data_IF_515924678855
#
_entry.id   IF_515924678855
#
_cell.length_a   1.000
_cell.length_b   1.000
_cell.length_c   1.000
_cell.angle_alpha   90.00
_cell.angle_beta   90.00
_cell.angle_gamma   90.00
#
_symmetry.space_group_name_H-M   'P 1'
#
loop_
_entity.id
_entity.type
_entity.pdbx_description
1 polymer ?
#
# COMPACT_ATOMS: atom_id res chain seq x y z
N UNK A 1 -18.39 28.30 -14.25
CA UNK A 1 -19.50 28.01 -15.76
C UNK A 1 -18.49 28.55 -16.44
N UNK A 2 -18.73 28.10 -18.28
CA UNK A 2 -18.44 28.64 -19.10
C UNK A 2 -18.41 29.87 -19.56
N UNK A 3 -18.91 30.87 -18.47
CA UNK A 3 -18.89 31.94 -19.15
C UNK A 3 -17.60 32.71 -18.39
N UNK A 4 -16.97 31.80 -17.37
CA UNK A 4 -16.07 32.93 -16.42
C UNK A 4 -14.79 31.61 -16.47
N UNK A 5 -14.69 30.76 -17.26
CA UNK A 5 -13.76 30.24 -17.11
C UNK A 5 -12.51 30.28 -17.96
N UNK A 6 -12.02 32.02 -18.42
CA UNK A 6 -10.84 32.77 -19.13
C UNK A 6 -10.68 33.08 -17.54
N UNK A 7 -11.70 33.60 -16.61
CA UNK A 7 -11.44 34.75 -15.87
C UNK A 7 -11.01 34.04 -14.47
N UNK A 8 -11.22 33.01 -14.26
CA UNK A 8 -11.09 31.67 -13.49
C UNK A 8 -9.85 31.54 -13.89
N UNK A 9 -9.32 30.95 -14.94
CA UNK A 9 -7.82 30.58 -15.42
C UNK A 9 -6.83 31.56 -15.56
N UNK A 10 -6.93 32.66 -15.27
CA UNK A 10 -6.32 34.10 -15.47
C UNK A 10 -5.95 34.35 -14.01
N UNK A 11 -7.26 34.16 -13.02
CA UNK A 11 -6.69 34.46 -11.36
C UNK A 11 -6.18 32.95 -11.35
N UNK A 12 -6.69 32.06 -11.51
CA UNK A 12 -5.41 30.45 -10.96
C UNK A 12 -4.20 30.81 -11.45
N UNK A 13 -3.68 31.19 -12.61
CA UNK A 13 -2.60 31.26 -13.13
C UNK A 13 -1.89 32.68 -12.33
N UNK A 14 -2.49 33.51 -11.81
CA UNK A 14 -1.88 34.72 -11.56
C UNK A 14 -1.51 34.45 -9.94
N UNK A 15 -2.35 33.38 -9.09
CA UNK A 15 -2.09 32.84 -7.81
C UNK A 15 -0.78 32.08 -7.93
N UNK A 16 -0.99 31.45 -8.52
CA UNK A 16 0.08 30.05 -8.73
C UNK A 16 1.47 30.48 -9.21
N UNK A 17 1.84 32.15 -9.18
CA UNK A 17 3.03 33.00 -9.60
C UNK A 17 3.38 33.58 -7.95
N UNK A 18 2.58 33.38 -7.01
CA UNK A 18 2.91 34.00 -5.44
C UNK A 18 3.17 32.65 -4.76
N UNK A 19 4.18 33.78 -3.92
CA UNK A 19 5.29 32.74 -3.16
C UNK A 19 4.59 31.85 -2.53
N UNK A 20 3.38 32.01 -2.10
CA UNK A 20 2.74 31.55 -0.76
C UNK A 20 1.91 30.34 -1.46
N UNK A 21 1.69 30.08 -2.77
CA UNK A 21 1.37 29.32 -3.67
C UNK A 21 2.30 28.04 -3.91
N UNK A 22 3.64 28.37 -3.89
CA UNK A 22 5.05 26.80 -4.05
C UNK A 22 4.52 25.62 -3.40
N UNK A 23 4.72 24.72 -3.90
CA UNK A 23 4.25 23.47 -3.37
C UNK A 23 5.22 23.71 -1.65
N UNK A 24 6.06 23.68 -1.35
CA UNK A 24 6.95 23.47 0.26
C UNK A 24 4.90 24.81 0.86
N UNK A 25 5.04 25.68 0.88
CA UNK A 25 4.02 26.66 1.44
C UNK A 25 2.72 26.09 1.09
N UNK A 26 2.05 25.45 0.36
CA UNK A 26 0.99 24.58 0.54
C UNK A 26 0.62 23.39 1.36
N UNK A 27 2.14 23.22 1.70
CA UNK A 27 1.99 21.99 2.73
C UNK A 27 2.07 22.14 4.02
N UNK A 28 2.79 23.46 4.31
CA UNK A 28 2.69 24.07 5.59
C UNK A 28 1.54 24.76 5.58
N UNK A 29 0.86 25.77 4.85
CA UNK A 29 -0.44 26.15 4.94
C UNK A 29 -1.52 24.97 5.41
N UNK A 30 -1.04 23.91 5.21
CA UNK A 30 -2.14 22.30 5.07
C UNK A 30 -2.01 21.93 6.28
N UNK A 31 -1.02 22.37 7.45
CA UNK A 31 -0.36 22.16 8.54
C UNK A 31 0.18 20.96 8.72
N UNK A 32 0.54 20.27 7.50
CA UNK A 32 1.02 18.88 7.62
C UNK A 32 2.78 18.87 8.32
N UNK A 33 2.64 17.83 8.91
CA UNK A 33 3.43 17.69 9.82
C UNK A 33 4.86 16.60 9.35
N UNK A 34 4.17 15.62 8.72
CA UNK A 34 5.02 14.52 8.43
C UNK A 34 4.67 13.76 6.82
N UNK A 35 5.00 13.69 6.40
CA UNK A 35 4.47 13.32 4.66
C UNK A 35 4.99 11.61 4.83
N UNK A 36 4.84 10.46 4.19
CA UNK A 36 5.18 9.09 3.65
C UNK A 36 5.52 8.92 2.65
N UNK A 37 6.16 9.08 1.63
CA UNK A 37 5.88 8.79 0.24
C UNK A 37 5.62 7.14 -0.14
N UNK A 38 6.05 6.80 -1.18
CA UNK A 38 5.03 5.79 -1.99
C UNK A 38 6.59 4.92 -2.50
N UNK A 39 7.03 4.16 -2.10
CA UNK A 39 8.95 3.48 -2.34
C UNK A 39 8.79 2.49 -2.69
N UNK A 40 9.83 1.86 -3.61
CA UNK A 40 9.58 0.93 -4.22
C UNK A 40 11.05 -0.25 -3.31
N UNK A 41 11.16 -1.32 -3.24
CA UNK A 41 12.64 -1.86 -2.57
C UNK A 41 13.85 -1.45 -2.84
N UNK A 42 13.38 -1.40 -4.30
CA UNK A 42 14.81 -0.73 -5.16
C UNK A 42 15.00 0.41 -5.63
N UNK A 43 14.56 0.90 -4.44
CA UNK A 43 14.68 2.70 -4.74
C UNK A 43 16.25 3.35 -3.84
N UNK A 44 16.92 3.91 -4.04
CA UNK A 44 17.79 4.40 -3.53
C UNK A 44 17.76 5.52 -2.31
N UNK A 45 16.70 6.71 -2.66
CA UNK A 45 15.86 7.29 -1.17
C UNK A 45 16.60 8.57 -1.43
N UNK A 46 17.68 8.71 -2.58
CA UNK A 46 18.16 9.43 -2.67
C UNK A 46 17.88 11.41 -2.00
N UNK A 47 16.32 11.11 -2.92
CA UNK A 47 15.93 12.86 -2.12
C UNK A 47 14.95 12.89 -0.66
N UNK A 48 14.91 11.53 -0.13
CA UNK A 48 14.46 11.75 1.12
C UNK A 48 15.72 12.08 2.28
N UNK A 49 17.24 11.56 1.46
CA UNK A 49 18.43 12.20 1.83
C UNK A 49 18.56 13.85 2.07
N UNK A 50 18.05 14.20 0.77
CA UNK A 50 18.54 15.37 0.72
C UNK A 50 17.23 16.67 1.44
N UNK A 51 16.40 15.91 1.20
CA UNK A 51 15.08 16.62 2.24
C UNK A 51 15.91 16.30 3.76
N UNK A 52 16.25 15.54 4.36
CA UNK A 52 16.55 15.27 5.37
C UNK A 52 17.35 16.10 5.81
N UNK A 53 18.27 17.14 5.20
CA UNK A 53 19.30 17.81 5.70
C UNK A 53 19.28 19.13 4.84
N UNK A 54 17.86 19.44 4.47
CA UNK A 54 17.54 20.74 4.19
C UNK A 54 16.93 21.51 5.11
N UNK A 55 17.20 21.71 6.31
CA UNK A 55 17.25 22.69 7.17
C UNK A 55 15.91 24.07 6.98
N UNK A 56 15.60 24.45 5.84
CA UNK A 56 14.91 25.10 5.51
C UNK A 56 13.27 24.45 5.12
N UNK A 57 12.96 23.23 4.90
CA UNK A 57 11.69 22.50 5.05
C UNK A 57 11.49 21.69 6.69
N UNK A 58 11.16 22.42 7.30
CA UNK A 58 10.43 21.74 8.24
C UNK A 58 9.47 20.07 8.60
N UNK A 59 9.06 20.15 7.46
CA UNK A 59 7.85 19.14 7.42
C UNK A 59 9.01 17.39 7.02
N UNK A 60 8.65 16.35 8.10
CA UNK A 60 9.33 15.61 7.52
C UNK A 60 8.90 14.76 6.25
N UNK A 61 9.77 14.40 5.90
CA UNK A 61 9.58 13.60 4.54
C UNK A 61 10.64 12.49 4.38
N UNK A 62 9.33 11.37 5.01
CA UNK A 62 9.84 9.88 5.52
C UNK A 62 9.48 8.83 4.22
N UNK A 63 10.24 7.79 3.80
CA UNK A 63 9.92 6.31 3.16
C UNK A 63 8.91 5.66 3.16
N UNK A 64 7.75 5.53 2.81
CA UNK A 64 6.87 4.05 3.13
C UNK A 64 7.29 2.90 2.11
N UNK A 65 6.99 1.87 2.76
CA UNK A 65 7.88 0.19 2.08
C UNK A 65 6.71 0.05 1.39
N UNK A 66 6.64 -0.34 -0.40
CA UNK A 66 5.83 -0.52 -1.01
C UNK A 66 5.95 -1.96 -1.61
N UNK A 67 6.36 -2.81 -1.55
CA UNK A 67 7.02 -4.16 -2.27
C UNK A 67 6.14 -4.80 -3.78
N UNK A 68 5.31 -3.95 -3.96
CA UNK A 68 3.58 -4.54 -4.66
C UNK A 68 4.90 -5.35 -5.98
N UNK A 69 6.20 -4.82 -6.62
CA UNK A 69 6.61 -5.26 -7.19
C UNK A 69 7.15 -6.85 -7.19
N UNK A 70 7.88 -7.05 -6.01
CA UNK A 70 8.13 -8.01 -5.56
C UNK A 70 6.97 -8.65 -5.10
N UNK A 71 5.76 -8.78 -4.65
CA UNK A 71 4.71 -9.78 -4.32
C UNK A 71 4.26 -10.07 -6.07
N UNK A 72 3.83 -8.97 -7.42
CA UNK A 72 3.24 -9.59 -8.52
C UNK A 72 3.72 -9.94 -9.21
N UNK A 73 4.28 -11.71 -8.95
CA UNK A 73 4.93 -12.49 -9.85
C UNK A 73 4.28 -12.88 -11.33
N UNK A 74 2.51 -12.63 -11.23
CA UNK A 74 2.36 -12.49 -12.47
C UNK A 74 2.51 -11.59 -13.65
N UNK A 75 3.27 -10.92 -13.24
CA UNK A 75 3.35 -9.16 -14.42
C UNK A 75 4.46 -10.21 -15.05
N UNK A 76 4.71 -9.34 -16.49
CA UNK A 76 5.39 -9.98 -17.46
C UNK A 76 6.78 -9.58 -16.74
N UNK A 77 7.33 -8.66 -16.32
CA UNK A 77 8.44 -7.51 -16.14
C UNK A 77 8.98 -7.99 -14.84
N UNK A 78 8.19 -9.00 -13.93
CA UNK A 78 8.47 -10.04 -12.80
C UNK A 78 10.02 -10.35 -12.61
N UNK A 79 10.59 -11.13 -13.50
CA UNK A 79 12.30 -11.66 -13.66
C UNK A 79 12.86 -10.67 -14.12
N UNK A 80 12.41 -9.66 -14.63
CA UNK A 80 13.84 -8.13 -14.92
C UNK A 80 13.85 -7.67 -13.33
N UNK A 81 11.84 -7.30 -12.89
CA UNK A 81 12.55 -6.67 -11.22
C UNK A 81 13.55 -7.53 -10.49
N UNK A 82 13.53 -8.65 -10.46
CA UNK A 82 14.02 -9.54 -9.24
C UNK A 82 15.49 -9.40 -9.70
N UNK A 83 15.90 -9.38 -10.95
CA UNK A 83 17.50 -8.84 -11.63
C UNK A 83 17.76 -7.49 -10.74
N UNK A 84 16.54 -6.31 -10.93
CA UNK A 84 17.28 -5.49 -10.28
C UNK A 84 17.12 -5.38 -8.50
N UNK A 85 16.08 -6.27 -8.31
CA UNK A 85 16.43 -6.17 -6.37
C UNK A 85 17.65 -7.05 -5.94
N UNK A 86 17.72 -8.40 -7.04
CA UNK A 86 18.96 -8.73 -6.84
C UNK A 86 20.56 -7.64 -6.71
N UNK A 87 20.38 -6.80 -8.13
CA UNK A 87 21.61 -5.67 -7.79
C UNK A 87 21.47 -4.87 -6.77
N UNK A 88 20.27 -4.27 -5.75
CA UNK A 88 20.61 -3.41 -5.28
C UNK A 88 20.55 -4.09 -3.31
N UNK A 89 20.35 -4.84 -3.63
CA UNK A 89 20.09 -6.06 -1.92
C UNK A 89 21.29 -6.76 -2.04
N UNK A 90 21.94 -6.74 -3.35
CA UNK A 90 23.72 -7.66 -3.32
C UNK A 90 23.67 -9.50 -2.70
N UNK A 91 22.47 -9.33 -3.31
CA UNK A 91 21.32 -11.00 -2.83
C UNK A 91 21.23 -11.44 -4.26
N UNK A 92 21.95 -12.79 -4.68
CA UNK A 92 21.25 -13.89 -5.92
C UNK A 92 19.84 -14.44 -5.84
N UNK A 93 18.83 -13.85 -6.38
CA UNK A 93 17.78 -14.07 -5.98
C UNK A 93 17.37 -15.69 -6.82
N UNK A 94 17.64 -16.85 -6.45
CA UNK A 94 17.34 -18.17 -7.04
C UNK A 94 15.96 -19.07 -6.29
N UNK A 95 15.81 -18.31 -5.59
CA UNK A 95 14.45 -19.02 -4.62
C UNK A 95 13.77 -18.13 -3.60
N UNK A 96 12.92 -18.36 -3.10
CA UNK A 96 11.79 -17.46 -2.40
C UNK A 96 12.63 -17.31 -1.36
N UNK A 97 13.26 -18.37 -0.45
CA UNK A 97 14.38 -17.69 0.06
C UNK A 97 15.34 -16.44 0.06
N UNK A 98 15.79 -16.30 -1.13
CA UNK A 98 16.65 -15.64 -1.38
C UNK A 98 15.97 -14.08 -1.46
N UNK A 99 15.03 -14.34 -1.84
CA UNK A 99 14.17 -13.08 -2.27
C UNK A 99 13.24 -12.03 -0.97
N UNK A 100 13.13 -13.63 0.29
CA UNK A 100 13.17 -13.13 1.57
C UNK A 100 14.28 -12.28 2.00
N UNK A 101 15.64 -12.82 1.92
CA UNK A 101 16.68 -12.17 2.06
C UNK A 101 17.41 -10.75 1.68
N UNK A 102 17.04 -11.09 0.18
CA UNK A 102 16.94 -9.36 -0.21
C UNK A 102 16.31 -8.40 0.06
N UNK A 103 14.86 -8.61 0.40
CA UNK A 103 13.61 -7.80 0.90
C UNK A 103 14.11 -7.37 2.54
N UNK A 104 14.82 -8.22 2.99
CA UNK A 104 15.06 -8.06 4.66
C UNK A 104 16.47 -7.11 4.60
N UNK A 105 17.46 -7.10 3.73
CA UNK A 105 18.87 -6.17 3.55
C UNK A 105 18.09 -4.77 3.13
N UNK A 106 16.68 -4.61 1.86
CA UNK A 106 16.01 -3.57 1.61
C UNK A 106 15.33 -2.50 3.12
N UNK A 107 14.40 -3.70 4.06
CA UNK A 107 13.94 -3.28 4.55
C UNK A 107 14.51 -2.20 6.16
N UNK A 108 15.67 -3.32 5.67
CA UNK A 108 17.19 -2.70 6.83
C UNK A 108 17.20 -1.55 6.26
N UNK A 109 17.42 -1.10 5.19
CA UNK A 109 18.04 -0.04 4.58
C UNK A 109 16.76 1.31 4.66
N UNK A 110 15.50 0.99 4.51
CA UNK A 110 14.49 1.54 4.47
C UNK A 110 14.38 2.06 6.32
N UNK A 111 14.58 1.27 6.78
CA UNK A 111 14.66 1.70 8.37
C UNK A 111 15.14 2.65 9.17
N UNK A 112 16.54 2.68 8.35
CA UNK A 112 17.76 3.50 8.72
C UNK A 112 17.30 4.99 8.13
N UNK A 113 16.96 5.41 6.90
CA UNK A 113 16.10 5.79 6.24
C UNK A 113 14.66 6.58 6.78
N UNK A 114 14.31 5.74 7.91
CA UNK A 114 13.47 6.17 9.14
C UNK A 114 11.88 5.92 8.70
N UNK A 115 11.43 5.06 7.68
CA UNK A 115 11.02 4.14 7.54
C UNK A 115 10.18 3.51 8.50
N UNK A 116 8.86 3.88 8.84
CA UNK A 116 7.91 3.26 9.80
C UNK A 116 6.57 2.40 9.40
N UNK A 117 5.81 2.94 7.99
CA UNK A 117 4.42 2.07 7.14
C UNK A 117 5.01 1.61 6.29
N UNK A 118 4.34 0.51 5.81
CA UNK A 118 3.83 -0.03 4.69
C UNK A 118 3.11 0.27 4.00
N UNK A 119 2.75 -0.35 2.64
CA UNK A 119 1.99 0.42 1.95
C UNK A 119 1.52 -0.82 0.72
N UNK A 120 0.65 -1.09 0.77
CA UNK A 120 -0.09 -2.97 -0.29
C UNK A 120 -0.95 -2.03 -1.10
N UNK A 121 -1.04 -2.64 -2.83
CA UNK A 121 -2.26 -2.44 -3.34
C UNK A 121 -2.85 -4.18 -3.65
N UNK A 122 -3.46 -4.76 -3.56
CA UNK A 122 -3.96 -5.75 -3.57
C UNK A 122 -5.51 -5.51 -4.79
N UNK A 123 -5.86 -6.54 -5.54
CA UNK A 123 -7.09 -6.27 -5.93
C UNK A 123 -8.46 -6.52 -4.71
N UNK A 124 -7.67 -7.81 -3.95
CA UNK A 124 -8.60 -8.33 -2.36
C UNK A 124 -7.15 -8.99 -1.56
N UNK A 125 -7.98 -9.22 -0.31
CA UNK A 125 -7.03 -9.57 0.57
C UNK A 125 -7.00 -10.99 0.32
N UNK A 126 -6.30 -11.51 -0.41
CA UNK A 126 -6.02 -13.36 -0.49
C UNK A 126 -5.67 -13.94 0.20
N UNK A 127 -5.84 -15.46 0.62
CA UNK A 127 -5.80 -16.25 1.71
C UNK A 127 -5.72 -17.89 1.27
N UNK A 128 -4.37 -18.25 0.76
CA UNK A 128 -4.32 -19.48 -0.04
C UNK A 128 -3.01 -20.31 0.38
N UNK A 129 -3.13 -20.41 2.11
CA UNK A 129 -1.53 -21.13 2.66
C UNK A 129 -1.30 -22.35 1.88
N UNK A 130 -0.23 -22.56 1.84
CA UNK A 130 0.86 -23.94 1.25
C UNK A 130 1.77 -23.98 1.51
N UNK A 131 2.19 -25.20 2.21
CA UNK A 131 3.86 -25.76 2.29
C UNK A 131 4.87 -24.73 1.26
N UNK A 132 6.24 -24.36 2.21
CA UNK A 132 7.04 -23.40 1.58
C UNK A 132 7.56 -24.15 0.12
N UNK A 133 7.88 -25.51 0.26
CA UNK A 133 8.22 -26.10 -0.84
C UNK A 133 7.49 -25.68 -1.90
N UNK A 134 6.10 -25.66 -2.21
CA UNK A 134 4.68 -25.51 -3.10
C UNK A 134 5.12 -23.82 -3.59
N UNK A 135 5.44 -22.82 -2.28
CA UNK A 135 5.70 -21.68 -2.87
C UNK A 135 7.47 -21.30 -3.85
N UNK A 136 8.26 -22.17 -3.11
CA UNK A 136 9.37 -22.14 -3.76
C UNK A 136 9.21 -22.73 -5.11
N UNK A 137 8.60 -23.77 -5.45
CA UNK A 137 8.05 -24.04 -6.72
C UNK A 137 7.52 -23.28 -8.08
N UNK A 138 6.74 -22.61 -7.29
CA UNK A 138 5.83 -21.54 -7.93
C UNK A 138 6.68 -20.31 -8.26
N UNK A 139 7.30 -19.91 -7.14
CA UNK A 139 8.68 -18.38 -7.27
C UNK A 139 9.66 -18.98 -8.53
N UNK A 140 10.29 -20.17 -7.94
CA UNK A 140 10.95 -20.12 -9.59
C UNK A 140 10.52 -21.12 -10.98
N UNK A 141 9.38 -21.47 -11.00
CA UNK A 141 8.91 -21.33 -12.33
C UNK A 141 8.50 -19.99 -13.13
N UNK A 142 8.06 -18.99 -12.11
CA UNK A 142 8.14 -17.58 -12.56
C UNK A 142 9.57 -17.46 -12.96
N UNK A 143 10.67 -17.56 -12.29
CA UNK A 143 11.61 -17.21 -12.81
C UNK A 143 12.59 -17.44 -14.00
N UNK A 144 11.84 -18.48 -14.49
CA UNK A 144 11.82 -18.78 -15.74
C UNK A 144 11.69 -18.97 -17.13
N UNK A 145 11.39 -17.73 -16.30
CA UNK A 145 9.09 -17.06 -17.29
C UNK A 145 8.30 -18.36 -17.57
N UNK A 146 8.03 -18.79 -17.19
CA UNK A 146 6.83 -19.85 -17.45
C UNK A 146 5.77 -19.35 -16.87
N UNK A 147 4.55 -19.43 -17.33
CA UNK A 147 3.23 -18.55 -16.57
C UNK A 147 2.66 -19.36 -15.10
N UNK A 148 2.04 -18.59 -14.42
CA UNK A 148 1.38 -19.40 -13.37
C UNK A 148 0.12 -19.12 -13.49
N UNK A 149 -0.99 -20.14 -12.66
CA UNK A 149 -2.15 -20.20 -12.61
C UNK A 149 -2.59 -18.86 -11.78
N UNK A 150 -3.78 -18.77 -11.99
CA UNK A 150 -4.06 -17.72 -10.57
C UNK A 150 -4.76 -18.59 -8.98
N UNK A 151 -4.69 -19.73 -8.53
CA UNK A 151 -4.23 -20.42 -7.58
C UNK A 151 -2.67 -19.97 -7.08
N UNK A 152 -1.74 -20.57 -8.19
CA UNK A 152 -0.64 -20.27 -7.52
C UNK A 152 -0.21 -18.85 -6.98
N UNK A 153 -0.60 -17.88 -8.29
CA UNK A 153 -0.88 -16.50 -7.80
C UNK A 153 -0.99 -16.43 -5.98
N UNK A 154 -2.48 -16.49 -5.56
CA UNK A 154 -2.74 -16.30 -4.62
C UNK A 154 -1.96 -17.15 -3.47
N UNK A 155 -1.73 -18.70 -4.06
CA UNK A 155 -0.79 -19.13 -2.86
C UNK A 155 0.82 -18.36 -2.58
N UNK A 156 0.88 -17.68 -3.62
CA UNK A 156 2.57 -16.90 -3.45
C UNK A 156 1.72 -15.51 -2.69
N UNK A 157 1.17 -14.78 -3.37
CA UNK A 157 0.76 -13.64 -2.44
C UNK A 157 0.62 -14.03 -1.23
N UNK A 158 -0.50 -14.54 -0.73
CA UNK A 158 -0.26 -15.11 0.45
C UNK A 158 0.88 -15.32 1.42
N UNK A 159 1.73 -16.45 0.91
CA UNK A 159 2.78 -16.47 2.01
C UNK A 159 3.85 -15.17 1.53
N UNK A 160 3.81 -14.11 0.70
CA UNK A 160 4.31 -12.95 0.52
C UNK A 160 4.08 -12.48 2.15
N UNK A 161 2.40 -11.78 1.63
CA UNK A 161 2.27 -11.30 2.46
C UNK A 161 2.35 -11.73 3.82
N UNK A 162 2.50 -12.41 4.51
CA UNK A 162 2.75 -13.51 5.59
C UNK A 162 4.04 -13.26 6.01
N UNK A 163 4.94 -13.27 5.16
CA UNK A 163 6.06 -12.85 5.31
C UNK A 163 6.58 -11.45 5.54
N UNK A 164 5.96 -10.37 4.98
CA UNK A 164 6.62 -9.24 4.40
C UNK A 164 5.53 -8.63 6.15
N UNK A 165 4.71 -9.49 6.33
CA UNK A 165 3.53 -8.75 7.84
C UNK A 165 4.19 -9.49 9.09
N UNK A 166 4.74 -10.54 9.16
CA UNK A 166 6.26 -10.92 10.17
C UNK A 166 6.66 -9.81 10.45
N UNK A 167 7.59 -9.34 9.51
CA UNK A 167 8.68 -8.24 9.16
C UNK A 167 8.15 -6.99 9.73
N UNK A 168 7.02 -6.68 9.09
CA UNK A 168 6.48 -5.11 10.11
C UNK A 168 6.56 -5.02 11.54
N UNK A 169 5.80 -6.40 11.82
CA UNK A 169 5.38 -6.46 13.46
C UNK A 169 6.85 -6.39 13.88
N UNK A 170 7.94 -6.99 14.11
CA UNK A 170 9.55 -7.14 14.36
C UNK A 170 9.94 -5.78 14.51
N UNK A 171 9.81 -5.03 13.17
CA UNK A 171 10.52 -3.43 12.86
C UNK A 171 9.29 -2.07 13.56
N UNK A 172 8.17 -3.01 14.59
CA UNK A 172 7.07 -1.82 14.74
C UNK A 172 6.34 -1.12 13.84
N UNK A 173 6.68 -1.38 12.53
CA UNK A 173 6.02 -0.51 11.24
C UNK A 173 4.39 -0.73 11.34
N UNK A 174 3.40 0.14 10.87
CA UNK A 174 2.05 -0.07 10.89
C UNK A 174 2.03 -1.04 8.81
N UNK A 175 1.26 -1.58 8.73
CA UNK A 175 0.84 -2.28 7.30
C UNK A 175 -0.54 -1.52 7.13
N UNK A 176 -0.17 -0.70 5.68
CA UNK A 176 -1.72 -0.39 5.19
C UNK A 176 -1.76 -1.60 4.42
N UNK A 177 -3.36 -1.64 3.90
CA UNK A 177 -3.37 -2.60 2.71
C UNK A 177 -5.07 -1.59 2.12
N UNK A 178 -4.59 -1.47 0.90
CA UNK A 178 -5.30 -0.90 -0.60
C UNK A 178 -5.77 -1.79 -0.95
N UNK A 179 -7.01 -2.36 -1.22
CA UNK A 179 -7.65 -3.02 -2.23
C UNK A 179 -9.25 -2.69 -2.65
N UNK A 180 -9.39 -3.80 -3.02
CA UNK A 180 -10.80 -3.61 -3.81
C UNK A 180 -10.99 -2.78 -5.43
N UNK A 181 -9.77 -3.00 -6.08
CA UNK A 181 -10.06 -2.19 -7.69
C UNK A 181 -9.61 -3.54 -8.22
N UNK A 182 -10.19 -3.10 -9.47
CA UNK A 182 -9.86 -4.02 -10.81
C UNK A 182 -9.17 -3.00 -11.70
N UNK A 183 -8.24 -3.15 -12.01
CA UNK A 183 -7.51 -2.47 -13.04
C UNK A 183 -7.53 -3.09 -14.38
N UNK A 184 -7.51 -1.57 -15.39
CA UNK A 184 -7.08 -1.87 -16.50
C UNK A 184 -8.46 -2.45 -17.27
N UNK A 185 -9.61 -2.31 -17.54
CA UNK A 185 -10.85 -2.90 -17.74
C UNK A 185 -10.93 -2.46 -18.81
N UNK A 186 -10.58 -1.64 -19.43
CA UNK A 186 -10.96 -1.40 -21.40
C UNK A 186 -9.55 -1.71 -21.98
N UNK A 187 -9.32 -2.64 -22.39
CA UNK A 187 -8.09 -3.10 -23.04
C UNK A 187 -7.74 -2.24 -24.24
N UNK A 188 -8.58 -2.22 -24.71
CA UNK A 188 -8.15 -1.14 -26.10
C UNK A 188 -7.93 -0.24 -25.70
N UNK A 189 -8.19 0.56 -24.62
CA UNK A 189 -7.38 2.32 -24.41
C UNK A 189 -6.10 1.50 -23.42
N UNK A 190 -5.77 0.79 -22.54
CA UNK A 190 -4.73 -0.20 -23.04
C UNK A 190 -3.52 -0.45 -23.09
N UNK A 191 -4.14 -0.26 -24.79
CA UNK A 191 -2.92 -0.94 -25.67
C UNK A 191 -2.57 0.50 -26.07
N UNK A 192 -3.38 1.41 -25.95
CA UNK A 192 -3.20 2.83 -26.52
C UNK A 192 -2.38 3.53 -25.40
N UNK A 193 -2.73 3.95 -24.29
CA UNK A 193 -2.42 5.11 -22.88
C UNK A 193 -1.87 4.41 -22.45
N UNK A 194 -1.68 2.99 -21.97
CA UNK A 194 -0.20 2.20 -20.79
C UNK A 194 -1.68 1.97 -19.30
N UNK A 195 -0.74 1.67 -18.34
CA UNK A 195 -1.75 1.34 -17.10
C UNK A 195 -1.86 2.93 -16.70
N UNK A 196 -2.78 3.00 -15.42
CA UNK A 196 -3.24 4.25 -14.26
C UNK A 196 -3.78 5.33 -15.27
N UNK A 197 -4.75 5.02 -16.62
CA UNK A 197 -4.90 6.05 -17.29
C UNK A 197 -6.33 6.18 -17.17
N UNK A 198 -7.18 5.72 -16.13
CA UNK A 198 -8.44 5.97 -15.55
C UNK A 198 -9.62 4.97 -16.02
N UNK A 199 -8.95 3.63 -16.46
CA UNK A 199 -9.85 2.72 -17.12
C UNK A 199 -10.26 2.10 -15.47
N UNK A 200 -9.51 1.89 -14.59
CA UNK A 200 -10.14 1.62 -13.03
C UNK A 200 -11.43 1.60 -12.87
N UNK A 201 -11.92 0.61 -11.93
CA UNK A 201 -12.72 0.22 -11.10
C UNK A 201 -13.14 -0.65 -9.99
N UNK A 202 -14.05 -0.14 -9.07
CA UNK A 202 -14.25 -1.18 -7.83
C UNK A 202 -14.66 -2.65 -8.51
N UNK A 203 -13.99 -3.24 -7.23
CA UNK A 203 -13.89 -4.51 -7.40
C UNK A 203 -15.01 -5.44 -6.38
N UNK A 204 -16.07 -5.77 -6.58
CA UNK A 204 -16.66 -6.58 -6.00
C UNK A 204 -16.33 -8.06 -5.69
N UNK A 205 -15.47 -8.64 -5.44
CA UNK A 205 -14.80 -9.57 -5.08
C UNK A 205 -14.68 -9.30 -3.02
N UNK A 206 -15.57 -9.72 -2.28
CA UNK A 206 -16.04 -10.23 -0.66
C UNK A 206 -14.89 -10.54 -0.10
N UNK A 207 -13.70 -10.12 0.42
CA UNK A 207 -13.15 -10.99 1.40
C UNK A 207 -12.58 -10.86 2.40
N UNK A 208 -13.89 -11.01 2.72
CA UNK A 208 -14.27 -10.58 4.37
C UNK A 208 -13.28 -12.01 5.27
N UNK A 209 -13.87 -12.81 5.08
CA UNK A 209 -13.50 -14.12 4.80
C UNK A 209 -11.92 -14.38 5.31
N UNK A 210 -11.29 -14.08 3.67
CA UNK A 210 -10.52 -14.15 3.61
C UNK A 210 -9.08 -13.25 4.23
N UNK A 211 -9.72 -11.96 4.54
CA UNK A 211 -9.21 -10.95 5.66
C UNK A 211 -9.00 -11.47 6.75
N UNK A 212 -9.81 -12.14 7.31
CA UNK A 212 -9.95 -12.45 8.57
C UNK A 212 -9.23 -13.66 8.53
N UNK A 213 -8.91 -14.61 8.04
CA UNK A 213 -8.19 -16.17 8.02
C UNK A 213 -6.62 -15.07 7.53
N UNK A 214 -6.37 -14.28 7.15
CA UNK A 214 -5.00 -13.59 6.85
C UNK A 214 -4.48 -13.00 8.11
N UNK A 215 -5.77 -12.18 8.84
CA UNK A 215 -5.48 -11.60 9.87
C UNK A 215 -4.82 -12.78 11.25
N UNK A 216 -5.66 -13.50 11.32
CA UNK A 216 -5.66 -14.98 11.82
C UNK A 216 -3.94 -15.71 12.21
N UNK A 217 -3.47 -15.89 10.85
CA UNK A 217 -2.58 -16.49 10.55
C UNK A 217 -1.22 -15.55 11.08
N UNK A 218 -1.34 -14.09 10.76
CA UNK A 218 -0.53 -13.65 11.88
C UNK A 218 -0.35 -13.50 13.40
N UNK A 219 -1.69 -13.46 13.77
CA UNK A 219 -2.23 -13.35 15.58
C UNK A 219 -1.54 -14.66 16.04
N UNK A 220 -2.14 -15.77 14.98
CA UNK A 220 -1.84 -16.94 15.50
C UNK A 220 0.01 -17.27 16.02
N UNK A 221 0.57 -16.38 15.62
CA UNK A 221 2.06 -16.48 15.91
C UNK A 221 2.23 -15.44 16.75
N UNK A 222 1.36 -14.75 17.24
CA UNK A 222 2.10 -13.13 17.65
C UNK A 222 2.54 -11.94 17.16
N UNK A 223 2.40 -12.30 15.55
CA UNK A 223 3.36 -11.42 15.02
C UNK A 223 2.38 -11.05 13.94
N UNK A 224 0.82 -10.67 14.45
CA UNK A 224 0.23 -9.14 13.70
C UNK A 224 0.87 -7.72 13.89
N UNK A 225 1.01 -7.11 12.71
CA UNK A 225 1.13 -5.58 12.96
C UNK A 225 -0.07 -4.88 13.38
N UNK A 226 0.45 -3.43 13.65
CA UNK A 226 -0.40 -2.73 13.69
C UNK A 226 -0.82 -2.59 12.46
N UNK A 227 -2.79 -2.53 11.98
CA UNK A 227 -2.89 -2.54 10.44
C UNK A 227 -3.60 -1.25 10.20
N UNK A 228 -3.85 -1.02 9.18
CA UNK A 228 -4.86 0.01 8.44
C UNK A 228 -5.42 -0.89 7.51
N UNK A 229 -6.82 -1.35 6.87
CA UNK A 229 -7.19 -1.36 5.87
C UNK A 229 -8.26 -0.74 5.35
N UNK A 230 -8.09 -0.52 4.05
CA UNK A 230 -8.83 0.30 3.53
C UNK A 230 -9.27 -0.47 1.84
N UNK A 231 -10.59 -0.45 2.41
CA UNK A 231 -11.41 -0.70 0.71
C UNK A 231 -11.98 0.16 -0.22
N UNK A 232 -11.64 0.04 -1.41
CA UNK A 232 -12.31 0.71 -2.60
C UNK A 232 -13.57 0.38 -2.67
N UNK A 233 -14.34 -0.26 -2.40
CA UNK A 233 -15.59 -0.74 -2.33
C UNK A 233 -16.18 -0.69 -0.68
N UNK A 234 -17.97 0.32 -1.03
CA UNK A 234 -17.73 1.52 0.38
C UNK A 234 -18.85 0.36 1.15
N UNK A 235 -19.16 -1.11 0.27
CA UNK A 235 -19.67 -2.04 0.87
C UNK A 235 -19.16 -3.18 1.94
N UNK A 236 -18.13 -2.53 1.61
CA UNK A 236 -17.07 -3.21 2.68
C UNK A 236 -16.64 -2.85 4.14
N UNK A 237 -17.48 -1.18 4.36
CA UNK A 237 -17.32 -0.78 5.17
C UNK A 237 -17.70 -1.69 6.83
N UNK A 238 -18.89 -1.86 6.84
CA UNK A 238 -19.32 -2.98 7.29
C UNK A 238 -18.30 -4.13 8.02
N UNK A 239 -18.31 -4.65 6.98
CA UNK A 239 -17.12 -6.46 7.26
C UNK A 239 -16.02 -5.67 7.83
N UNK A 240 -15.67 -4.78 7.45
CA UNK A 240 -14.36 -4.14 8.01
C UNK A 240 -14.40 -3.69 9.36
N UNK A 241 -14.93 -3.04 9.89
CA UNK A 241 -15.26 -2.78 11.05
C UNK A 241 -15.59 -4.01 11.93
N UNK A 242 -16.14 -4.71 11.65
CA UNK A 242 -16.66 -6.33 12.45
C UNK A 242 -15.38 -6.80 12.02
N UNK A 243 -14.77 -7.06 11.10
CA UNK A 243 -13.44 -7.64 11.20
C UNK A 243 -11.98 -7.21 12.65
N UNK A 244 -12.35 -5.62 12.15
CA UNK A 244 -11.27 -4.80 13.17
C UNK A 244 -11.10 -5.32 15.01
N UNK A 245 -12.75 -5.56 15.05
CA UNK A 245 -13.24 -5.77 16.63
C UNK A 245 -12.60 -7.24 16.88
N UNK A 246 -12.69 -8.09 16.13
CA UNK A 246 -11.65 -9.36 16.32
C UNK A 246 -10.34 -9.61 16.70
N UNK A 247 -9.24 -9.04 16.16
CA UNK A 247 -7.95 -8.38 16.40
C UNK A 247 -7.76 -7.52 16.99
N UNK A 248 -8.51 -6.73 17.75
CA UNK A 248 -7.64 -5.65 18.67
C UNK A 248 -6.37 -6.28 19.53
N UNK A 249 -5.78 -5.73 20.32
CA UNK A 249 -4.92 -6.16 21.19
C UNK A 249 -4.79 -5.05 22.29
N UNK A 250 -3.88 -5.06 23.47
CA UNK A 250 -3.85 -4.25 24.45
C UNK A 250 -2.70 -3.23 24.35
N UNK A 251 -1.57 -4.19 23.35
CA UNK A 251 -0.41 -3.47 23.05
C UNK A 251 -0.62 -2.03 22.21
N UNK A 252 -1.34 -1.53 21.18
CA UNK A 252 -1.74 -0.32 20.67
C UNK A 252 -3.32 0.10 20.97
N UNK A 253 -3.62 0.89 21.25
CA UNK A 253 -4.71 1.55 20.99
C UNK A 253 -5.54 1.60 19.33
N UNK A 254 -6.77 1.07 19.16
CA UNK A 254 -6.56 0.99 17.83
C UNK A 254 -5.77 0.06 17.05
N UNK A 255 -5.31 -1.19 17.18
CA UNK A 255 -4.13 -1.82 16.66
C UNK A 255 -4.57 -2.42 15.51
N UNK A 256 -5.78 -2.43 14.83
CA UNK A 256 -6.25 -2.68 13.62
C UNK A 256 -7.40 -1.18 13.26
N UNK A 257 -7.16 -0.80 12.49
CA UNK A 257 -8.01 0.15 12.01
C UNK A 257 -8.32 0.18 10.51
N UNK A 258 -9.90 0.56 10.38
CA UNK A 258 -10.48 1.37 8.93
C UNK A 258 -9.37 2.48 8.49
N UNK A 259 -9.30 2.67 7.50
CA UNK A 259 -8.84 3.53 6.84
C UNK A 259 -9.86 4.46 6.17
N UNK A 260 -9.30 5.64 5.63
CA UNK A 260 -10.35 6.84 5.26
C UNK A 260 -10.83 5.96 4.05
N UNK A 261 -12.05 7.00 3.83
CA UNK A 261 -12.57 6.85 2.27
C UNK A 261 -11.28 7.46 1.17
N UNK A 262 -11.04 6.91 0.14
CA UNK A 262 -9.97 7.16 -0.82
C UNK A 262 -10.39 6.96 -2.12
N UNK A 263 -9.65 7.57 -3.03
CA UNK A 263 -9.87 7.42 -4.43
C UNK A 263 -11.62 7.28 -4.89
N UNK A 264 -12.13 6.55 -5.31
CA UNK A 264 -13.48 6.55 -6.07
C UNK A 264 -14.85 6.56 -5.18
N UNK A 265 -14.14 6.75 -3.33
CA UNK A 265 -14.96 6.97 -2.18
C UNK A 265 -14.32 8.25 -1.41
N UNK A 266 -13.27 9.18 -2.11
CA UNK A 266 -12.58 10.43 -1.80
C UNK A 266 -14.33 10.97 -2.41
N UNK A 267 -15.43 11.94 -1.85
CA UNK A 267 -16.15 12.64 -2.32
C UNK A 267 -17.26 12.64 -0.93
N UNK A 268 -18.18 13.90 -0.92
CA UNK A 268 -18.57 14.13 0.96
C UNK A 268 -19.32 12.79 1.27
N UNK A 269 -20.31 12.23 0.53
CA UNK A 269 -20.87 11.10 1.21
C UNK A 269 -20.61 9.82 1.28
N UNK A 270 -19.05 9.72 0.33
CA UNK A 270 -18.25 8.20 0.40
C UNK A 270 -17.61 8.90 1.72
N UNK A 271 -16.62 9.47 2.20
CA UNK A 271 -16.26 9.88 3.36
C UNK A 271 -17.07 10.18 4.81
N UNK A 272 -18.42 10.53 4.32
CA UNK A 272 -19.46 10.80 5.43
C UNK A 272 -19.90 9.10 6.35
N UNK A 273 -20.00 8.04 4.69
CA UNK A 273 -20.49 7.00 5.23
C UNK A 273 -19.34 6.40 5.75
N UNK A 274 -18.70 6.25 4.98
CA UNK A 274 -16.92 5.20 5.89
C UNK A 274 -17.05 5.93 7.44
N UNK A 275 -17.22 7.31 7.84
CA UNK A 275 -16.49 7.73 9.29
C UNK A 275 -17.82 7.55 10.04
N UNK A 276 -19.06 7.02 9.67
CA UNK A 276 -20.59 6.94 10.08
C UNK A 276 -19.95 5.07 10.48
N UNK A 277 -19.87 4.32 9.38
CA UNK A 277 -19.74 2.78 10.05
C UNK A 277 -18.08 2.72 11.05
N UNK A 278 -17.03 3.42 10.56
CA UNK A 278 -16.12 3.58 11.52
C UNK A 278 -16.69 3.44 13.22
N UNK A 279 -17.62 4.98 13.21
CA UNK A 279 -18.06 5.63 14.32
C UNK A 279 -19.04 4.44 15.03
N UNK A 280 -19.85 3.52 14.41
CA UNK A 280 -20.29 2.79 14.68
C UNK A 280 -20.20 1.15 15.50
N UNK A 281 -19.18 1.35 14.91
CA UNK A 281 -18.38 -0.35 14.85
C UNK A 281 -16.85 -0.30 15.65
N UNK A 282 -16.36 1.19 16.11
CA UNK A 282 -15.17 1.53 16.67
C UNK A 282 -15.33 3.26 17.12
N UNK A 283 -14.07 3.34 17.88
CA UNK A 283 -13.19 4.57 18.57
C UNK A 283 -13.11 5.37 17.38
N UNK A 284 -14.21 6.53 16.76
CA UNK A 284 -13.19 7.53 15.92
C UNK A 284 -12.08 8.39 16.55
N UNK A 285 -12.42 8.71 17.91
CA UNK A 285 -10.71 8.84 18.35
C UNK A 285 -9.71 8.22 17.89
N UNK A 286 -9.67 7.03 17.42
CA UNK A 286 -8.37 6.36 17.28
C UNK A 286 -8.34 7.14 15.22
N UNK A 287 -9.18 6.98 14.42
CA UNK A 287 -9.05 7.38 13.28
C UNK A 287 -7.84 7.93 12.83
N UNK A 288 -7.03 7.73 12.02
CA UNK A 288 -6.04 8.17 11.70
C UNK A 288 -5.86 9.06 10.30
N UNK A 289 -7.31 8.95 9.70
CA UNK A 289 -7.64 9.84 8.29
C UNK A 289 -6.46 9.37 7.27
N UNK A 290 -6.26 9.97 6.40
CA UNK A 290 -5.39 10.30 5.16
C UNK A 290 -5.36 11.24 4.28
N UNK A 291 -4.44 12.06 4.20
CA UNK A 291 -4.22 13.48 3.39
C UNK A 291 -3.70 13.46 2.07
#
# INVERSE_FOLDING_TARGET
NGDTAEEVWNLCNKKLQEDDMSVRNIIRKSNVKLICTTDDPIDDLKWHKVLAEDESFEVKVLPAWRPDKAMNLEKPEYPEYMKKLSQVSGVEIADFADLKEALLKRMEFFAQMGCSVSDHALEYVMYAPAAEEKVNEIFKKRLNGESISREEEMIFKTAFMQFVGKEYHKKNWVMQIHYGCKRDNNAFMYEQLGPDTGYDCINNYAPSAQTADFLNSLIASNELPKTILYSLNPNDNEAIGTILGCFQGTEAAGKIQQGSAWWFNDHKTGMIAQMTSLANLGLLANFVGML
#
